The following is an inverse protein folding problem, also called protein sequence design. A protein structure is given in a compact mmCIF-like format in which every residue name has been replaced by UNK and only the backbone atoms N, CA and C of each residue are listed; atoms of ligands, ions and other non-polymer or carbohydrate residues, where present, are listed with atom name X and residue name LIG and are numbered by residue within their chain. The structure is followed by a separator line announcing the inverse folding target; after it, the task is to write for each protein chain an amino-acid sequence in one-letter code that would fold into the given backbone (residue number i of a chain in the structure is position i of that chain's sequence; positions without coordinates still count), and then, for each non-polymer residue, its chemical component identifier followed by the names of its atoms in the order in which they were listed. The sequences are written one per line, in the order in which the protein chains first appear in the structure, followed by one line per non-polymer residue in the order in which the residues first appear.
data_IF_420631108964
#
_entry.id   IF_420631108964
#
_cell.length_a   1.000
_cell.length_b   1.000
_cell.length_c   1.000
_cell.angle_alpha   90.00
_cell.angle_beta   90.00
_cell.angle_gamma   90.00
#
_symmetry.space_group_name_H-M   'P 1'
#
loop_
_entity.id
_entity.type
_entity.pdbx_description
1 polymer ?
#
# COMPACT_ATOMS: atom_id res chain seq x y z
N UNK A 1 1.59 20.70 -19.41
CA UNK A 1 0.91 20.36 -20.48
C UNK A 1 -0.16 19.78 -20.01
N UNK A 2 -1.75 19.78 -20.43
CA UNK A 2 -2.62 18.96 -20.35
C UNK A 2 -3.40 18.91 -21.40
N UNK A 3 -4.27 17.67 -21.17
CA UNK A 3 -5.51 17.11 -22.41
C UNK A 3 -6.65 16.27 -21.73
N UNK A 4 -7.60 16.24 -22.37
CA UNK A 4 -8.91 16.00 -21.96
C UNK A 4 -8.80 14.87 -22.97
N UNK A 5 -9.71 13.93 -21.78
CA UNK A 5 -9.77 12.53 -22.42
C UNK A 5 -11.59 12.02 -21.50
N UNK A 6 -12.25 11.06 -22.78
CA UNK A 6 -13.32 10.53 -22.21
C UNK A 6 -13.43 8.72 -23.19
N UNK A 7 -14.46 8.13 -22.39
CA UNK A 7 -14.33 7.11 -23.17
C UNK A 7 -13.24 5.72 -22.87
N UNK A 8 -12.79 5.44 -24.17
CA UNK A 8 -12.10 4.36 -24.36
C UNK A 8 -10.28 5.12 -24.05
N UNK A 9 -10.45 6.04 -24.67
CA UNK A 9 -9.37 6.87 -24.85
C UNK A 9 -8.47 7.35 -23.16
N UNK A 10 -9.75 6.82 -22.17
CA UNK A 10 -9.45 7.69 -20.82
C UNK A 10 -9.03 6.17 -20.47
N UNK A 11 -9.44 4.95 -20.35
CA UNK A 11 -9.08 3.28 -20.10
C UNK A 11 -7.65 3.56 -20.48
N UNK A 12 -7.21 3.27 -21.91
CA UNK A 12 -6.14 3.63 -22.82
C UNK A 12 -5.38 4.27 -22.08
N UNK A 13 -5.60 5.31 -21.50
CA UNK A 13 -4.61 6.09 -20.80
C UNK A 13 -4.06 5.60 -19.29
N UNK A 14 -5.06 5.32 -18.65
CA UNK A 14 -4.64 5.07 -17.54
C UNK A 14 -3.51 3.93 -17.70
N UNK A 15 -4.00 3.15 -18.25
CA UNK A 15 -3.30 1.45 -18.38
C UNK A 15 -1.53 2.50 -18.99
N UNK A 16 -1.87 2.82 -19.83
CA UNK A 16 -0.60 3.38 -20.34
C UNK A 16 0.49 4.12 -19.16
N UNK A 17 -0.47 5.24 -18.09
CA UNK A 17 0.33 5.62 -16.76
C UNK A 17 0.78 4.56 -15.99
N UNK A 18 -0.03 3.62 -16.02
CA UNK A 18 0.76 2.36 -15.33
C UNK A 18 1.93 1.74 -15.84
N UNK A 19 1.73 1.73 -17.09
CA UNK A 19 2.84 0.68 -17.76
C UNK A 19 4.02 1.69 -18.29
N UNK A 20 4.32 2.72 -18.40
CA UNK A 20 5.16 3.94 -17.89
C UNK A 20 5.64 4.22 -16.51
N UNK A 21 5.33 3.73 -15.97
CA UNK A 21 5.74 3.64 -14.67
C UNK A 21 7.22 3.42 -14.08
N UNK A 22 8.26 4.04 -13.62
CA UNK A 22 9.32 3.60 -13.29
C UNK A 22 10.23 3.04 -11.99
N UNK A 23 9.30 3.99 -11.15
CA UNK A 23 9.16 4.06 -10.07
C UNK A 23 8.24 3.79 -9.10
N UNK A 24 7.58 4.83 -8.88
CA UNK A 24 6.14 4.21 -8.45
C UNK A 24 4.94 4.28 -9.15
N UNK A 25 3.44 3.57 -9.17
CA UNK A 25 1.88 3.74 -9.09
C UNK A 25 1.41 4.18 -7.99
N UNK A 26 0.89 4.90 -8.62
CA UNK A 26 -0.45 6.05 -7.03
C UNK A 26 -1.66 5.65 -7.64
N UNK A 27 -2.77 4.69 -6.59
CA UNK A 27 -3.82 4.58 -7.13
C UNK A 27 -4.62 5.37 -5.99
N UNK A 28 -5.16 5.94 -6.35
CA UNK A 28 -6.29 6.69 -5.67
C UNK A 28 -7.90 6.64 -5.77
N UNK A 29 -8.42 6.03 -5.05
CA UNK A 29 -9.89 5.69 -5.35
C UNK A 29 -10.84 5.77 -4.15
N UNK A 30 -11.40 5.93 -3.80
CA UNK A 30 -12.21 5.34 -2.69
C UNK A 30 -12.95 3.92 -3.26
N UNK A 31 -13.33 3.62 -4.43
CA UNK A 31 -13.62 2.55 -4.47
C UNK A 31 -12.65 1.49 -5.78
N UNK A 32 -12.46 0.06 -5.09
CA UNK A 32 -11.55 -0.59 -6.03
C UNK A 32 -12.32 -1.97 -6.62
N UNK A 33 -12.52 -1.83 -8.14
CA UNK A 33 -13.10 -3.58 -8.56
C UNK A 33 -12.82 -3.54 -10.01
N UNK A 34 -11.29 -4.26 -9.45
CA UNK A 34 -10.27 -4.50 -10.46
C UNK A 34 -10.92 -5.65 -11.71
N UNK A 35 -10.59 -5.21 -12.93
CA UNK A 35 -10.97 -5.96 -14.03
C UNK A 35 -9.60 -6.83 -14.49
N UNK A 36 -10.05 -8.18 -15.03
CA UNK A 36 -8.81 -8.36 -15.56
C UNK A 36 -7.77 -8.17 -16.26
N UNK A 37 -8.23 -6.76 -17.36
CA UNK A 37 -7.16 -6.12 -17.81
C UNK A 37 -6.47 -5.11 -16.89
N UNK A 38 -7.09 -4.64 -15.93
CA UNK A 38 -5.88 -3.60 -15.32
C UNK A 38 -5.46 -4.45 -14.06
N UNK A 39 -5.78 -5.70 -14.14
CA UNK A 39 -4.98 -6.82 -13.30
C UNK A 39 -3.56 -7.28 -14.12
N UNK A 40 -3.61 -7.96 -15.08
CA UNK A 40 -2.64 -8.11 -15.81
C UNK A 40 -1.63 -6.68 -16.45
N UNK A 41 -2.36 -5.66 -16.54
CA UNK A 41 -1.68 -4.43 -16.59
C UNK A 41 -0.71 -3.49 -15.18
N UNK A 42 -1.20 -4.39 -13.69
CA UNK A 42 -0.48 -4.00 -12.88
C UNK A 42 0.43 -5.37 -12.57
N UNK A 43 0.34 -5.98 -13.22
CA UNK A 43 1.26 -7.27 -12.96
C UNK A 43 2.28 -7.07 -14.28
N UNK A 44 2.35 -6.99 -14.95
CA UNK A 44 3.28 -6.25 -16.04
C UNK A 44 3.84 -5.12 -15.30
N UNK A 45 3.36 -4.24 -15.32
CA UNK A 45 3.71 -2.96 -14.64
C UNK A 45 4.56 -2.78 -13.14
N UNK A 46 4.45 -3.67 -12.40
CA UNK A 46 4.86 -4.04 -11.45
C UNK A 46 5.83 -5.77 -11.30
N UNK A 47 6.15 -6.27 -12.68
CA UNK A 47 7.45 -6.92 -12.90
C UNK A 47 8.59 -6.74 -12.44
N UNK A 48 8.80 -5.13 -12.44
CA UNK A 48 9.94 -4.90 -11.68
C UNK A 48 9.67 -4.29 -10.35
N UNK A 49 10.49 -5.29 -9.85
CA UNK A 49 10.35 -5.04 -7.90
C UNK A 49 10.95 -3.61 -7.74
N UNK A 50 11.12 -3.58 -8.02
CA UNK A 50 11.84 -1.26 -8.05
C UNK A 50 10.37 -0.88 -8.10
N UNK A 51 9.24 -1.13 -8.38
CA UNK A 51 8.46 -0.26 -9.10
C UNK A 51 7.43 -0.13 -7.39
N UNK A 52 6.92 0.64 -6.87
CA UNK A 52 6.05 0.70 -5.90
C UNK A 52 4.87 1.30 -5.75
N UNK A 53 4.20 0.32 -5.48
CA UNK A 53 2.46 0.24 -5.58
C UNK A 53 1.66 0.65 -4.41
N UNK A 54 1.41 1.91 -4.50
CA UNK A 54 0.99 2.64 -3.35
C UNK A 54 -1.00 3.23 -4.14
N UNK A 55 -1.70 1.77 -3.14
CA UNK A 55 -2.84 1.89 -3.08
C UNK A 55 -3.95 2.80 -1.88
N UNK A 56 -4.27 3.69 -2.17
CA UNK A 56 -5.12 4.54 -1.28
C UNK A 56 -6.27 4.38 -1.41
N UNK A 57 -6.99 3.73 -0.94
CA UNK A 57 -8.35 4.09 -0.58
C UNK A 57 -9.44 4.31 0.23
N UNK A 58 -10.44 4.37 0.44
CA UNK A 58 -11.30 5.02 1.64
C UNK A 58 -12.57 5.09 1.22
N UNK A 59 -13.41 6.41 2.21
CA UNK A 59 -14.73 6.20 1.88
C UNK A 59 -15.71 5.58 2.88
N UNK A 60 -15.57 5.99 4.21
CA UNK A 60 -16.21 5.51 5.61
C UNK A 60 -15.82 5.34 6.68
N UNK A 61 -16.17 5.28 7.36
CA UNK A 61 -14.78 4.88 8.72
C UNK A 61 -15.35 3.99 9.49
N UNK A 62 -16.07 2.81 9.00
CA UNK A 62 -16.29 1.31 9.68
C UNK A 62 -15.69 0.10 8.75
N UNK A 63 -15.05 0.60 7.67
CA UNK A 63 -15.32 -0.69 6.93
C UNK A 63 -14.64 -0.79 5.77
N UNK A 64 -13.46 -1.52 5.32
CA UNK A 64 -12.49 -1.14 4.29
C UNK A 64 -13.36 -1.93 3.50
N UNK A 65 -13.73 -3.03 3.45
CA UNK A 65 -14.65 -3.78 2.41
C UNK A 65 -15.78 -3.25 1.70
N UNK A 66 -15.83 -2.37 2.37
CA UNK A 66 -16.86 -1.06 1.67
C UNK A 66 -15.84 -0.49 0.53
N UNK A 67 -15.05 -0.33 0.48
CA UNK A 67 -14.06 0.05 -0.65
C UNK A 67 -13.00 -0.75 -1.60
N UNK A 68 -12.84 -1.82 -1.27
CA UNK A 68 -12.12 -3.31 -1.89
C UNK A 68 -12.71 -4.40 -1.36
N UNK A 69 -13.07 -5.32 -2.36
CA UNK A 69 -13.50 -6.56 -1.82
C UNK A 69 -12.51 -7.33 -1.65
N UNK A 70 -12.49 -8.23 -0.91
CA UNK A 70 -11.54 -9.73 -0.49
C UNK A 70 -10.20 -10.00 -1.46
N UNK A 71 -11.04 -10.46 -2.67
CA UNK A 71 -10.27 -10.63 -3.79
C UNK A 71 -9.32 -9.87 -3.73
N UNK A 72 -9.22 -8.53 -4.60
CA UNK A 72 -9.02 -7.39 -4.82
C UNK A 72 -8.10 -6.72 -3.71
N UNK A 73 -8.43 -6.99 -2.53
CA UNK A 73 -7.56 -6.63 -1.71
C UNK A 73 -6.72 -7.96 -1.48
N UNK A 74 -6.56 -9.13 -1.24
CA UNK A 74 -5.82 -10.23 -1.77
C UNK A 74 -4.72 -10.06 -3.06
N UNK A 75 -5.74 -9.73 -4.38
CA UNK A 75 -4.63 -9.84 -5.17
C UNK A 75 -3.90 -8.59 -4.74
N UNK A 76 -4.04 -7.37 -4.66
CA UNK A 76 -3.00 -6.15 -4.20
C UNK A 76 -2.08 -6.82 -3.13
N UNK A 77 -2.41 -7.58 -1.95
CA UNK A 77 -1.47 -7.76 -1.52
C UNK A 77 -0.56 -8.80 -1.99
N UNK A 78 -0.31 -9.67 -2.81
CA UNK A 78 -0.01 -10.10 -3.57
C UNK A 78 1.05 -9.55 -4.37
N UNK A 79 1.31 -7.83 -4.54
CA UNK A 79 2.50 -7.50 -5.53
C UNK A 79 3.61 -7.57 -4.09
N UNK A 80 4.88 -7.82 -4.90
CA UNK A 80 6.24 -7.97 -3.90
C UNK A 80 7.07 -6.30 -3.20
N UNK A 81 6.04 -5.10 -3.87
CA UNK A 81 6.39 -3.48 -3.46
C UNK A 81 5.37 -2.97 -3.18
N UNK A 82 4.42 -2.98 -2.17
CA UNK A 82 2.82 -2.63 -2.39
C UNK A 82 3.03 -1.50 -0.72
N UNK A 83 1.95 -0.63 -0.61
CA UNK A 83 1.54 -0.30 0.75
C UNK A 83 0.40 -0.29 0.06
N UNK A 84 -0.45 -0.53 0.90
CA UNK A 84 -2.20 -0.51 1.22
C UNK A 84 -2.22 0.63 2.30
N UNK A 85 -2.86 2.07 2.03
CA UNK A 85 -3.39 2.66 2.30
C UNK A 85 -4.79 3.26 2.50
N UNK A 86 -5.16 3.85 4.08
CA UNK A 86 -7.13 4.20 4.12
C UNK A 86 -7.02 5.70 4.60
N UNK A 87 -7.88 6.14 3.87
CA UNK A 87 -8.77 8.22 4.12
C UNK A 87 -10.08 7.75 4.18
N UNK A 88 -10.87 7.66 5.23
CA UNK A 88 -11.95 7.80 5.48
C UNK A 88 -12.39 8.79 5.23
N UNK A 89 -12.14 9.87 4.82
CA UNK A 89 -12.92 11.53 3.53
C UNK A 89 -12.32 11.15 2.10
N UNK A 90 -11.82 9.76 2.04
CA UNK A 90 -11.59 10.18 0.20
C UNK A 90 -12.59 9.68 -0.59
N UNK A 91 -12.63 10.75 -1.53
CA UNK A 91 -13.62 10.56 -2.67
C UNK A 91 -12.83 10.77 -4.26
N UNK A 92 -11.49 11.20 -4.20
CA UNK A 92 -10.75 11.61 -5.18
C UNK A 92 -10.43 10.31 -5.98
N UNK A 93 -10.53 10.52 -7.33
CA UNK A 93 -10.03 9.35 -8.33
C UNK A 93 -8.78 9.88 -9.00
N UNK A 94 -7.48 9.40 -8.78
CA UNK A 94 -6.29 10.05 -9.38
C UNK A 94 -5.41 8.72 -9.45
N UNK A 95 -5.08 8.49 -11.31
CA UNK A 95 -4.00 7.29 -11.24
C UNK A 95 -2.78 8.06 -11.38
N UNK A 96 -1.51 7.80 -11.20
CA UNK A 96 -0.61 8.56 -11.89
C UNK A 96 0.79 7.82 -11.10
N UNK A 97 2.13 8.28 -11.95
CA UNK A 97 3.56 7.39 -11.45
C UNK A 97 3.83 8.97 -11.45
N UNK A 98 5.55 8.72 -11.23
CA UNK A 98 6.03 9.96 -11.26
C UNK A 98 6.41 10.84 -11.85
N UNK A 99 5.87 10.68 -13.31
CA UNK A 99 5.79 11.97 -14.38
C UNK A 99 4.39 12.09 -15.08
N UNK A 100 3.53 11.46 -14.82
CA UNK A 100 2.11 11.71 -15.22
C UNK A 100 1.14 11.55 -14.27
N UNK A 101 0.07 11.95 -14.23
CA UNK A 101 -1.19 11.80 -13.80
C UNK A 101 -2.62 11.99 -14.15
N UNK A 102 -3.44 11.23 -14.04
CA UNK A 102 -4.93 11.39 -14.59
C UNK A 102 -5.88 11.50 -13.84
N UNK A 103 -6.39 12.42 -13.60
CA UNK A 103 -7.47 13.15 -12.35
C UNK A 103 -8.91 13.07 -13.72
N UNK A 104 -9.64 11.77 -12.68
CA UNK A 104 -11.05 11.48 -13.57
C UNK A 104 -11.98 11.38 -12.82
N UNK A 105 -13.42 11.44 -13.14
CA UNK A 105 -14.58 10.44 -12.28
C UNK A 105 -14.58 9.42 -12.55
N UNK A 106 -13.84 8.56 -13.72
CA UNK A 106 -13.90 6.90 -13.69
C UNK A 106 -13.31 6.35 -12.41
N UNK A 107 -14.01 5.34 -11.55
CA UNK A 107 -12.97 4.20 -10.60
C UNK A 107 -12.65 3.29 -11.70
N UNK A 108 -11.54 2.29 -11.00
CA UNK A 108 -11.49 1.15 -11.58
C UNK A 108 -12.21 0.00 -11.16
N UNK A 109 -13.25 0.05 -12.70
CA UNK A 109 -14.19 -1.25 -12.55
C UNK A 109 -14.31 -2.01 -13.86
N UNK A 110 -14.59 -3.24 -13.49
CA UNK A 110 -15.10 -4.05 -14.26
C UNK A 110 -16.41 -3.81 -15.35
N UNK A 111 -16.09 -3.34 -16.31
CA UNK A 111 -17.51 -3.69 -17.20
C UNK A 111 -18.00 -2.22 -17.43
N UNK A 112 -18.11 -0.88 -16.28
CA UNK A 112 -18.81 -0.17 -16.45
C UNK A 112 -18.48 1.16 -17.60
N UNK A 113 -17.15 1.21 -17.96
CA UNK A 113 -16.52 1.74 -18.92
C UNK A 113 -17.53 2.15 -20.16
N UNK A 114 -18.25 1.35 -20.76
CA UNK A 114 -19.74 1.24 -21.80
C UNK A 114 -21.28 2.05 -21.00
N UNK A 115 -21.23 1.91 -19.89
CA UNK A 115 -22.65 2.59 -19.20
C UNK A 115 -22.44 4.44 -18.61
N UNK A 116 -21.41 4.63 -17.84
CA UNK A 116 -20.92 5.91 -17.58
C UNK A 116 -20.04 6.83 -18.47
N UNK A 117 -20.51 8.07 -18.99
CA UNK A 117 -20.04 9.13 -19.31
C UNK A 117 -19.01 9.63 -18.13
N UNK A 118 -17.91 9.05 -18.69
CA UNK A 118 -16.25 9.79 -17.90
C UNK A 118 -15.72 10.09 -18.36
N UNK A 119 -14.78 11.40 -17.88
CA UNK A 119 -13.88 12.01 -18.31
C UNK A 119 -12.80 12.69 -17.33
N UNK A 120 -12.33 12.53 -18.14
CA UNK A 120 -10.58 12.90 -17.20
C UNK A 120 -9.60 13.99 -18.08
N UNK A 121 -8.30 14.31 -16.83
CA UNK A 121 -7.54 15.39 -17.52
C UNK A 121 -6.20 14.38 -16.81
N UNK A 122 -5.59 14.65 -18.65
CA UNK A 122 -4.14 13.95 -18.44
C UNK A 122 -3.30 15.49 -17.82
N UNK A 123 -2.45 15.41 -16.79
CA UNK A 123 -1.27 15.84 -16.10
C UNK A 123 0.07 15.51 -16.74
N UNK A 124 0.99 16.42 -17.37
CA UNK A 124 2.45 15.81 -17.54
C UNK A 124 3.24 16.68 -17.02
N UNK A 125 4.19 16.12 -16.14
CA UNK A 125 5.67 16.66 -15.48
C UNK A 125 6.14 17.40 -16.92
N UNK A 126 6.12 18.63 -16.38
CA UNK A 126 7.45 19.75 -17.74
C UNK A 126 8.58 20.35 -16.49
N UNK A 127 9.70 19.79 -17.78
CA UNK A 127 10.28 19.93 -17.16
C UNK A 127 11.16 21.47 -16.95
N UNK A 128 10.32 22.33 -18.23
CA UNK A 128 10.69 24.10 -18.35
C UNK A 128 9.57 24.31 -18.58
N UNK A 129 9.05 25.59 -17.96
CA UNK A 129 7.99 26.63 -17.71
C UNK A 129 7.65 26.73 -16.28
N UNK A 130 6.48 27.88 -16.08
CA UNK A 130 5.97 28.25 -14.85
C UNK A 130 4.97 27.43 -14.72
N UNK A 131 4.33 26.48 -15.06
CA UNK A 131 2.67 25.95 -14.64
C UNK A 131 3.37 24.21 -14.58
N UNK A 132 3.11 23.64 -13.42
CA UNK A 132 3.42 21.88 -12.78
C UNK A 132 2.40 21.72 -12.23
N UNK A 133 1.07 21.71 -12.65
CA UNK A 133 -0.24 21.27 -11.71
C UNK A 133 0.07 19.63 -12.08
N UNK A 134 0.93 18.92 -12.75
CA UNK A 134 1.32 17.67 -12.06
C UNK A 134 2.06 17.97 -10.90
N UNK A 135 3.44 18.32 -10.45
CA UNK A 135 3.65 18.68 -9.21
C UNK A 135 3.24 19.12 -7.99
N UNK A 136 2.08 19.63 -8.70
CA UNK A 136 1.28 20.68 -7.21
C UNK A 136 0.15 19.17 -6.76
N UNK A 137 -0.90 18.42 -8.02
CA UNK A 137 -1.38 17.23 -8.03
C UNK A 137 -0.78 15.68 -7.14
N UNK A 138 0.89 15.65 -7.29
CA UNK A 138 1.56 14.61 -6.96
C UNK A 138 1.74 14.83 -5.67
N UNK A 139 2.58 15.90 -5.57
CA UNK A 139 2.88 16.52 -4.32
C UNK A 139 1.58 16.54 -3.13
N UNK A 140 0.50 17.62 -3.23
CA UNK A 140 -0.74 16.62 -2.93
C UNK A 140 -1.32 15.70 -2.49
N UNK A 141 -0.92 14.42 -3.41
CA UNK A 141 -1.37 12.91 -2.90
C UNK A 141 -0.31 12.46 -2.51
N UNK A 142 0.91 12.56 -2.61
CA UNK A 142 1.89 12.28 -1.32
C UNK A 142 1.67 12.81 -0.07
N UNK A 143 1.08 13.67 0.05
CA UNK A 143 0.85 14.23 1.68
C UNK A 143 0.00 13.59 2.03
N UNK A 144 -0.94 13.59 1.29
CA UNK A 144 -2.62 12.95 2.11
C UNK A 144 -1.90 11.57 2.05
N UNK A 145 -0.50 10.46 1.34
CA UNK A 145 -0.44 9.42 1.67
C UNK A 145 0.34 9.39 2.87
N UNK A 146 1.21 10.02 2.71
CA UNK A 146 1.84 10.42 4.07
C UNK A 146 1.05 10.34 5.56
N UNK A 147 -0.01 10.83 5.34
CA UNK A 147 -0.88 11.48 6.36
C UNK A 147 -1.81 10.34 6.65
N UNK A 148 -1.76 9.77 5.56
CA UNK A 148 -3.11 8.50 5.35
C UNK A 148 -3.00 7.23 7.06
N UNK A 149 -3.94 6.27 7.36
CA UNK A 149 -3.60 5.21 7.76
C UNK A 149 -3.02 3.96 7.01
N UNK A 150 -1.80 3.75 7.67
CA UNK A 150 -1.22 2.58 7.05
C UNK A 150 -1.93 1.03 7.01
N UNK A 151 -2.17 0.70 6.12
CA UNK A 151 -2.85 -0.74 6.69
C UNK A 151 -2.47 -2.26 6.13
N UNK A 152 -1.56 -1.71 5.26
CA UNK A 152 -0.25 -2.90 4.79
C UNK A 152 0.88 -2.48 4.24
N UNK A 153 1.74 -3.15 4.53
CA UNK A 153 3.66 -2.95 3.78
C UNK A 153 3.95 -4.38 3.32
N UNK A 154 4.17 -4.64 2.34
CA UNK A 154 5.38 -5.15 1.77
C UNK A 154 6.36 -4.98 0.92
N UNK A 155 7.44 -5.14 1.33
CA UNK A 155 8.51 -4.76 0.41
C UNK A 155 9.64 -5.76 0.11
N UNK A 156 10.81 -5.80 -1.13
CA UNK A 156 11.38 -6.47 -1.57
C UNK A 156 12.42 -6.97 -0.51
N UNK A 157 13.07 -7.79 -1.06
CA UNK A 157 13.75 -8.56 0.07
C UNK A 157 15.18 -8.30 -1.21
N UNK A 158 16.29 -7.69 -0.93
CA UNK A 158 16.88 -7.63 -2.16
C UNK A 158 18.62 -8.71 -1.11
N UNK A 159 19.64 -8.95 -2.08
CA UNK A 159 20.88 -9.13 -1.33
C UNK A 159 22.12 -8.81 -2.39
N UNK A 160 22.49 -8.25 -1.53
CA UNK A 160 24.29 -7.47 -2.08
C UNK A 160 24.65 -8.59 -3.01
N UNK A 161 25.31 -8.62 -4.00
CA UNK A 161 26.46 -8.75 -5.18
C UNK A 161 27.42 -8.02 -5.38
N UNK A 162 28.68 -8.38 -5.45
CA UNK A 162 29.66 -7.86 -6.16
C UNK A 162 30.56 -7.02 -5.62
N UNK A 163 30.44 -7.08 -4.14
CA UNK A 163 30.57 -5.67 -2.89
C UNK A 163 30.30 -4.49 -3.10
N UNK A 164 28.50 -4.60 -3.17
CA UNK A 164 27.49 -3.88 -3.29
C UNK A 164 27.12 -3.24 -4.60
N UNK A 165 28.23 -3.59 -5.56
CA UNK A 165 27.58 -2.35 -7.22
C UNK A 165 26.26 -3.40 -7.80
N UNK A 166 25.30 -4.91 -7.19
CA UNK A 166 24.40 -5.06 -7.48
C UNK A 166 23.86 -5.88 -6.18
N UNK A 167 22.45 -6.12 -6.76
CA UNK A 167 21.16 -6.87 -6.04
C UNK A 167 20.76 -8.03 -6.80
N UNK A 168 20.67 -8.86 -5.51
CA UNK A 168 19.44 -10.08 -6.47
C UNK A 168 18.31 -9.81 -5.43
N UNK A 169 16.80 -10.05 -6.13
CA UNK A 169 15.67 -10.10 -5.69
C UNK A 169 15.91 -11.80 -4.88
N UNK A 170 15.64 -11.48 -3.66
CA UNK A 170 15.36 -12.56 -2.73
C UNK A 170 14.01 -13.11 -2.34
N UNK A 171 13.43 -12.72 -2.38
CA UNK A 171 11.41 -12.42 -2.23
C UNK A 171 10.86 -11.39 -1.72
N UNK A 172 9.55 -11.41 -0.96
CA UNK A 172 8.98 -10.08 -0.21
C UNK A 172 9.10 -10.34 1.23
N UNK A 173 9.03 -8.91 1.58
CA UNK A 173 8.87 -9.39 3.49
C UNK A 173 7.59 -8.25 4.00
N UNK A 174 6.54 -8.85 4.27
CA UNK A 174 5.25 -8.24 4.77
C UNK A 174 6.17 -7.75 6.25
N UNK A 175 5.97 -6.31 6.31
CA UNK A 175 6.23 -5.50 7.22
C UNK A 175 5.53 -4.54 8.03
N UNK A 176 4.34 -5.01 7.82
CA UNK A 176 3.01 -4.32 8.50
C UNK A 176 2.24 -5.32 7.79
N UNK A 177 0.64 -5.82 8.51
CA UNK A 177 -0.51 -6.05 7.67
C UNK A 177 -1.76 -5.65 9.14
N UNK A 178 -2.60 -4.97 9.30
CA UNK A 178 -3.75 -4.77 10.08
C UNK A 178 -5.04 -4.83 9.07
N UNK A 179 -5.04 -4.97 8.15
CA UNK A 179 -5.78 -4.92 7.29
C UNK A 179 -7.30 -5.81 7.69
N UNK A 180 -7.46 -6.94 8.43
CA UNK A 180 -8.23 -7.82 9.63
C UNK A 180 -8.57 -7.24 10.60
N UNK A 181 -8.23 -6.18 11.17
CA UNK A 181 -8.04 -5.97 12.50
C UNK A 181 -8.66 -3.90 12.48
N UNK A 182 -8.18 -3.77 11.33
CA UNK A 182 -8.59 -2.27 11.15
C UNK A 182 -9.78 -1.56 11.51
N UNK A 183 -10.03 -0.68 12.64
CA UNK A 183 -11.25 0.05 12.82
C UNK A 183 -10.68 1.99 13.41
N UNK A 184 -10.85 2.42 12.10
CA UNK A 184 -10.06 3.81 12.46
C UNK A 184 -11.01 4.38 13.98
N UNK A 185 -11.82 4.06 14.16
CA UNK A 185 -13.33 4.53 15.27
C UNK A 185 -12.61 3.83 16.80
N UNK A 186 -12.07 2.28 16.72
CA UNK A 186 -11.55 2.71 18.08
C UNK A 186 -10.26 2.75 18.59
N UNK A 187 -10.79 3.18 20.18
CA UNK A 187 -9.86 4.04 20.81
C UNK A 187 -8.81 3.58 21.22
N UNK A 188 -8.46 2.81 21.19
CA UNK A 188 -6.72 2.62 21.30
C UNK A 188 -5.99 2.49 19.81
N UNK A 189 -6.54 2.58 18.54
CA UNK A 189 -6.41 2.45 17.54
C UNK A 189 -5.21 3.70 17.38
N UNK A 190 -3.67 3.63 17.19
CA UNK A 190 -3.02 4.75 16.18
C UNK A 190 -2.75 4.51 15.07
N UNK A 191 -2.58 5.67 14.20
CA UNK A 191 -2.47 5.90 12.95
C UNK A 191 -0.78 5.34 13.00
N UNK A 192 -0.64 4.59 12.01
CA UNK A 192 0.70 4.35 11.84
C UNK A 192 1.10 4.98 10.23
N UNK A 193 2.05 5.96 10.14
CA UNK A 193 2.18 6.53 8.67
C UNK A 193 3.19 5.50 8.00
N UNK A 194 3.00 5.74 6.33
CA UNK A 194 3.97 5.13 5.35
C UNK A 194 4.96 5.14 5.96
N UNK A 195 5.34 6.60 6.45
CA UNK A 195 7.36 7.03 6.49
C UNK A 195 7.81 6.11 7.55
N UNK A 196 7.11 5.69 8.73
CA UNK A 196 7.84 4.52 9.76
C UNK A 196 8.15 3.40 8.79
N UNK A 197 7.80 2.92 7.36
CA UNK A 197 8.88 1.92 6.77
C UNK A 197 9.47 2.45 5.54
N UNK A 198 11.02 2.24 5.97
CA UNK A 198 11.76 2.29 4.52
C UNK A 198 12.02 1.19 3.94
N UNK A 199 12.10 2.03 1.89
CA UNK A 199 12.71 1.50 1.01
C UNK A 199 13.76 -0.23 1.22
N UNK A 200 13.57 -0.53 -0.03
CA UNK A 200 13.86 -1.90 -0.32
C UNK A 200 14.82 -2.83 0.78
N UNK A 201 14.57 -3.31 1.44
CA UNK A 201 15.30 -4.11 2.40
C UNK A 201 16.38 -5.22 2.27
N UNK A 202 17.88 -4.36 2.15
CA UNK A 202 18.78 -5.13 1.59
C UNK A 202 19.55 -6.20 2.90
N UNK A 203 19.74 -7.23 2.32
CA UNK A 203 20.26 -7.94 3.42
C UNK A 203 21.71 -8.45 3.84
N UNK A 204 22.27 -8.48 4.59
CA UNK A 204 23.94 -8.61 4.56
C UNK A 204 23.97 -10.14 5.25
N UNK A 205 24.69 -10.98 4.14
CA UNK A 205 24.58 -12.62 3.82
C UNK A 205 25.53 -12.95 5.47
N UNK A 206 25.90 -12.20 6.24
CA UNK A 206 26.50 -12.45 7.66
C UNK A 206 26.05 -12.35 8.46
N UNK A 207 24.98 -11.13 9.36
CA UNK A 207 24.75 -10.91 10.22
C UNK A 207 22.82 -11.16 9.91
N UNK A 208 22.26 -11.33 8.99
CA UNK A 208 21.21 -11.30 9.00
C UNK A 208 20.61 -12.78 9.19
N UNK A 209 21.27 -13.85 8.62
CA UNK A 209 20.31 -14.97 8.13
C UNK A 209 20.63 -15.65 9.97
N UNK A 210 21.40 -15.18 10.80
CA UNK A 210 21.38 -15.91 12.20
C UNK A 210 20.18 -14.96 12.90
N UNK A 211 19.96 -14.41 12.58
CA UNK A 211 18.50 -12.98 13.27
C UNK A 211 17.57 -13.21 12.49
N UNK A 212 17.52 -14.46 11.12
CA UNK A 212 16.33 -14.35 10.51
C UNK A 212 15.89 -15.73 11.28
N UNK A 213 16.97 -16.78 11.40
CA UNK A 213 16.86 -18.53 11.76
C UNK A 213 16.12 -18.18 13.28
N UNK A 214 16.70 -17.04 14.52
CA UNK A 214 16.59 -16.93 15.49
C UNK A 214 15.20 -16.65 15.49
N UNK A 215 14.67 -15.99 14.30
CA UNK A 215 12.70 -15.50 14.88
C UNK A 215 12.32 -16.35 14.46
N UNK A 216 12.56 -17.03 13.24
CA UNK A 216 11.51 -18.20 12.90
C UNK A 216 11.38 -19.39 13.97
N UNK A 217 11.98 -19.33 15.08
CA UNK A 217 12.60 -20.97 15.94
C UNK A 217 11.56 -19.92 16.99
N UNK A 218 11.05 -19.43 17.38
CA UNK A 218 10.38 -18.83 18.10
C UNK A 218 8.89 -19.30 18.50
N UNK A 219 8.10 -20.08 19.00
CA UNK A 219 6.92 -20.42 19.48
C UNK A 219 6.20 -19.02 19.57
N UNK A 220 5.03 -18.59 19.26
CA UNK A 220 4.29 -18.07 19.74
C UNK A 220 3.43 -18.60 20.56
N UNK A 221 3.95 -18.79 22.01
CA UNK A 221 2.82 -18.78 22.89
C UNK A 221 3.87 -18.99 24.49
N UNK A 222 3.34 -17.35 25.29
CA UNK A 222 3.36 -18.00 26.70
C UNK A 222 3.17 -15.91 27.06
N UNK A 223 1.78 -16.36 26.94
CA UNK A 223 0.69 -15.19 27.74
C UNK A 223 0.30 -16.25 29.21
N UNK A 224 0.66 -16.86 29.89
CA UNK A 224 0.42 -17.55 30.85
C UNK A 224 0.01 -17.08 32.49
N UNK A 225 -1.02 -16.61 32.48
CA UNK A 225 -1.51 -16.88 33.70
C UNK A 225 -0.20 -16.15 35.01
N UNK A 226 -0.61 -14.79 35.47
CA UNK A 226 -1.09 -14.48 36.69
C UNK A 226 -2.31 -14.86 37.35
N UNK A 227 -2.03 -15.90 37.48
CA UNK A 227 -3.62 -16.13 38.97
C UNK A 227 -2.48 -16.25 40.56
N UNK A 228 -2.98 -16.00 41.72
CA UNK A 228 -3.09 -16.15 43.33
C UNK A 228 -2.29 -17.06 43.71
N UNK A 229 -1.42 -16.53 44.64
CA UNK A 229 -1.21 -17.14 46.07
C UNK A 229 -0.37 -16.39 47.13
N UNK A 230 -0.72 -15.81 48.53
CA UNK A 230 -0.70 -16.57 49.74
C UNK A 230 -1.16 -16.42 51.01
N UNK A 231 -2.48 -16.50 51.12
CA UNK A 231 -2.52 -16.97 52.64
C UNK A 231 -1.94 -17.83 53.04
N UNK A 232 -1.38 -17.29 54.31
CA UNK A 232 -0.49 -17.95 55.33
C UNK A 232 -1.59 -17.79 56.68
N UNK A 233 -2.28 -18.91 56.89
CA UNK A 233 -2.63 -19.16 58.65
C UNK A 233 -1.53 -19.75 59.32
N UNK A 234 -1.02 -19.20 60.47
CA UNK A 234 0.03 -20.00 61.32
C UNK A 234 -1.23 -19.77 62.59
N UNK A 235 -2.24 -21.00 62.93
CA UNK A 235 -2.16 -21.38 64.17
C UNK A 235 -1.40 -22.13 64.60
N UNK A 236 -1.12 -21.35 66.20
CA UNK A 236 -0.25 -22.25 67.21
C UNK A 236 -0.70 -21.98 68.34
N UNK A 237 -1.26 -22.33 69.68
CA UNK A 237 -1.97 -22.05 70.85
C UNK A 237 -0.68 -22.53 72.07
N UNK A 238 -0.77 -21.89 72.86
CA UNK A 238 -0.66 -21.42 74.24
C UNK A 238 0.35 -20.21 74.63
N UNK A 239 -0.13 -19.76 75.51
CA UNK A 239 -0.18 -19.31 76.91
C UNK A 239 -1.45 -18.37 77.67
#
# INVERSE_FOLDING_TARGET
MSDFYTGDKLNDLIEDVFLRAKKEIIIVSPYIKLDDQYKKVLDKATEDHDVHLKLLIGKNEDDIYRSISKDDLEYFKSHINISILYEPKLHAKCYMNYNEAVITSMNLYDYSANNNVEAGVHLRKVMIGNSNSFIYCYNSFERIIEEAHCLFIQRPLFKKKLFGLAKDFHGAKTLYDITKDFDSSCPNYKKVSITTFHDPVVINTQSDEATLERRRKKPVDKLSTATSKNVHLVKKKRL
#
